data_IF_714258746106
#
_entry.id   IF_714258746106
#
_cell.length_a   1.000
_cell.length_b   1.000
_cell.length_c   1.000
_cell.angle_alpha   90.00
_cell.angle_beta   90.00
_cell.angle_gamma   90.00
#
_symmetry.space_group_name_H-M   'P 1'
#
loop_
_entity.id
_entity.type
_entity.pdbx_description
1 polymer ?
#
# COMPACT_ATOMS: atom_id res chain seq x y z
N UNK A 1 33.19 -25.71 -22.19
CA UNK A 1 33.00 -24.14 -20.55
C UNK A 1 31.70 -24.58 -20.34
N UNK A 2 31.33 -25.09 -19.17
CA UNK A 2 30.15 -25.00 -18.13
C UNK A 2 29.04 -23.73 -18.25
N UNK A 3 27.95 -23.70 -18.80
CA UNK A 3 27.24 -22.20 -18.15
C UNK A 3 27.25 -22.30 -16.40
N UNK A 4 27.26 -21.53 -16.15
CA UNK A 4 26.58 -21.25 -14.66
C UNK A 4 25.15 -20.20 -14.60
N UNK A 5 24.46 -20.54 -13.81
CA UNK A 5 23.44 -19.92 -13.21
C UNK A 5 24.23 -18.70 -12.98
N UNK A 6 23.29 -17.39 -13.56
CA UNK A 6 22.98 -16.46 -12.93
C UNK A 6 22.76 -16.13 -11.24
N UNK A 7 23.57 -16.04 -10.29
CA UNK A 7 23.33 -16.55 -9.12
C UNK A 7 23.03 -14.93 -8.53
N UNK A 8 21.88 -14.69 -8.08
CA UNK A 8 22.07 -12.95 -7.69
C UNK A 8 20.88 -13.03 -6.50
N UNK A 9 21.08 -12.38 -5.59
CA UNK A 9 20.47 -11.77 -4.26
C UNK A 9 20.37 -10.34 -4.88
N UNK A 10 19.44 -9.65 -4.74
CA UNK A 10 18.83 -7.91 -4.51
C UNK A 10 18.67 -7.91 -3.27
N UNK A 11 18.08 -6.79 -2.69
CA UNK A 11 17.93 -6.74 -1.55
C UNK A 11 15.62 -6.45 -1.57
N UNK A 12 15.32 -7.04 -1.01
CA UNK A 12 13.69 -6.64 -0.26
C UNK A 12 13.55 -5.53 -1.09
N UNK A 13 12.23 -5.33 -1.71
CA UNK A 13 11.76 -5.18 -2.62
C UNK A 13 12.75 -4.62 -3.58
N UNK A 14 13.31 -5.57 -3.93
CA UNK A 14 13.37 -5.52 -5.65
C UNK A 14 13.15 -7.10 -6.48
N UNK A 15 13.58 -7.20 -7.65
CA UNK A 15 13.26 -8.20 -8.55
C UNK A 15 14.99 -8.12 -9.27
N UNK A 16 14.99 -9.19 -9.89
CA UNK A 16 16.18 -9.53 -10.18
C UNK A 16 15.80 -9.60 -12.07
N UNK A 17 16.71 -8.82 -12.32
CA UNK A 17 16.43 -8.29 -14.00
C UNK A 17 18.07 -9.44 -14.67
N UNK A 18 17.51 -10.25 -15.01
CA UNK A 18 18.37 -11.12 -15.80
C UNK A 18 18.56 -10.26 -17.66
N UNK A 19 18.17 -9.45 -18.05
CA UNK A 19 18.14 -8.89 -19.64
C UNK A 19 19.96 -8.45 -20.04
N UNK A 20 21.00 -8.93 -18.66
CA UNK A 20 22.10 -8.67 -19.37
C UNK A 20 22.72 -10.04 -18.88
N UNK A 21 22.26 -11.11 -18.45
CA UNK A 21 22.34 -12.49 -18.85
C UNK A 21 22.18 -13.38 -19.62
N UNK A 22 22.38 -13.01 -20.45
CA UNK A 22 22.55 -13.17 -22.41
C UNK A 22 23.09 -14.27 -23.16
N UNK A 23 23.90 -15.05 -21.97
CA UNK A 23 24.71 -16.29 -22.54
C UNK A 23 25.72 -15.86 -23.15
N UNK A 24 26.08 -14.85 -23.32
CA UNK A 24 27.09 -14.02 -24.61
C UNK A 24 28.28 -13.46 -23.35
N UNK A 25 28.15 -13.17 -22.12
CA UNK A 25 28.83 -12.26 -21.58
C UNK A 25 29.12 -13.55 -21.01
N UNK A 26 31.35 -12.96 -20.23
CA UNK A 26 31.71 -13.53 -19.34
C UNK A 26 31.92 -13.35 -17.85
N UNK A 27 31.19 -12.48 -17.44
CA UNK A 27 30.49 -11.89 -16.01
C UNK A 27 29.03 -12.58 -15.15
N UNK A 28 28.95 -12.31 -14.48
CA UNK A 28 27.17 -12.66 -13.89
C UNK A 28 26.50 -10.88 -13.94
N UNK A 29 25.80 -11.17 -15.53
CA UNK A 29 25.27 -9.87 -15.83
C UNK A 29 23.83 -10.21 -15.20
N UNK A 30 23.33 -8.90 -14.20
CA UNK A 30 21.73 -9.01 -13.16
C UNK A 30 21.95 -7.59 -12.84
N UNK A 31 20.69 -7.12 -12.94
CA UNK A 31 20.70 -5.42 -12.37
C UNK A 31 19.41 -5.91 -11.51
N UNK A 32 19.46 -5.11 -10.06
CA UNK A 32 18.46 -5.11 -8.96
C UNK A 32 17.60 -3.99 -9.60
N UNK A 33 15.98 -4.68 -9.89
CA UNK A 33 15.12 -3.06 -10.26
C UNK A 33 14.24 -3.19 -9.19
N UNK A 34 13.55 -2.22 -9.22
CA UNK A 34 12.72 -2.08 -7.69
C UNK A 34 11.40 -2.45 -8.31
N UNK A 35 10.85 -2.90 -7.09
CA UNK A 35 9.47 -3.28 -7.63
C UNK A 35 8.35 -2.65 -7.40
N UNK A 36 7.12 -2.43 -8.62
CA UNK A 36 6.21 -1.74 -8.80
C UNK A 36 6.99 -0.14 -9.55
N UNK A 37 8.37 -0.21 -9.48
CA UNK A 37 8.80 1.26 -10.56
C UNK A 37 8.25 1.20 -11.66
N UNK A 38 7.46 2.70 -11.87
CA UNK A 38 6.80 3.04 -12.91
C UNK A 38 5.07 2.73 -12.55
N UNK A 39 4.61 1.62 -11.58
CA UNK A 39 3.26 1.37 -10.93
C UNK A 39 2.95 2.31 -10.33
N UNK A 40 1.42 3.43 -11.16
CA UNK A 40 0.87 4.30 -10.41
C UNK A 40 -0.53 3.56 -9.53
N UNK A 41 -0.68 3.41 -8.33
CA UNK A 41 -2.02 3.20 -7.98
C UNK A 41 -3.31 4.53 -7.85
N UNK A 42 -4.03 4.18 -7.76
CA UNK A 42 -5.45 4.90 -7.23
C UNK A 42 -4.91 5.62 -5.77
N UNK A 43 -5.79 6.71 -5.83
CA UNK A 43 -5.96 7.51 -4.35
C UNK A 43 -6.43 6.42 -3.26
N UNK A 44 -6.04 6.65 -2.14
CA UNK A 44 -6.66 5.55 -0.96
C UNK A 44 -5.82 4.19 -1.17
N UNK A 45 -4.93 4.41 -2.26
CA UNK A 45 -3.66 2.72 -2.41
C UNK A 45 -2.31 3.33 -2.37
N UNK A 46 -0.90 1.83 -2.18
CA UNK A 46 0.02 2.10 -1.90
C UNK A 46 0.80 1.02 -2.83
N UNK A 47 1.96 1.03 -3.36
CA UNK A 47 2.46 0.20 -4.18
C UNK A 47 3.23 -1.04 -3.25
N UNK A 48 2.50 -2.12 -2.64
CA UNK A 48 2.91 -2.69 -1.99
C UNK A 48 3.88 -4.07 -2.45
N UNK A 49 5.21 -4.06 -1.86
CA UNK A 49 6.21 -4.47 -2.70
C UNK A 49 6.67 -5.69 -1.92
N UNK A 50 5.70 -6.11 -0.88
CA UNK A 50 5.62 -7.37 0.14
C UNK A 50 6.35 -8.80 -0.23
N UNK A 51 5.45 -9.02 -1.45
CA UNK A 51 6.11 -10.43 -2.35
C UNK A 51 7.75 -10.14 -3.45
N UNK A 52 8.33 -8.70 -3.27
CA UNK A 52 9.29 -8.80 -3.80
C UNK A 52 10.23 -9.15 -2.29
N UNK A 53 10.93 -10.11 -2.35
CA UNK A 53 11.88 -10.47 -1.75
C UNK A 53 13.51 -10.41 -2.20
N UNK A 54 13.76 -9.92 -3.40
CA UNK A 54 14.83 -9.99 -3.84
C UNK A 54 15.43 -11.60 -4.44
N UNK A 55 14.75 -12.67 -4.58
CA UNK A 55 15.24 -13.67 -5.26
C UNK A 55 13.81 -14.01 -6.35
N UNK A 56 12.80 -13.26 -6.70
CA UNK A 56 12.40 -13.22 -8.02
C UNK A 56 12.76 -12.59 -9.15
N UNK A 57 12.35 -13.13 -10.42
CA UNK A 57 12.83 -12.27 -11.70
C UNK A 57 11.63 -11.94 -12.15
N UNK A 58 10.68 -11.49 -11.42
CA UNK A 58 9.17 -10.62 -12.01
C UNK A 58 9.17 -9.72 -10.93
N UNK A 59 8.85 -8.68 -11.58
CA UNK A 59 8.30 -7.31 -10.69
C UNK A 59 6.73 -7.67 -9.88
N UNK A 60 7.01 -7.93 -8.76
CA UNK A 60 5.67 -8.07 -7.93
C UNK A 60 5.09 -7.69 -7.42
N UNK A 61 5.47 -5.78 -7.56
CA UNK A 61 4.96 -4.84 -7.31
C UNK A 61 3.14 -4.74 -7.52
N UNK A 62 2.44 -4.78 -6.68
CA UNK A 62 0.78 -4.32 -6.67
C UNK A 62 0.50 -3.43 -5.47
N UNK A 63 -0.47 -2.78 -6.28
CA UNK A 63 -1.78 -1.63 -5.61
C UNK A 63 -2.43 -2.75 -4.43
N UNK A 64 -1.92 -1.78 -2.94
CA UNK A 64 -2.35 -2.54 -2.06
C UNK A 64 -3.89 -1.32 -1.29
N UNK A 65 -4.71 -1.71 -0.90
CA UNK A 65 -5.49 -0.82 -0.13
C UNK A 65 -4.99 0.50 0.85
N UNK A 66 -4.58 1.21 1.42
CA UNK A 66 -4.18 1.83 2.61
C UNK A 66 -5.43 1.60 3.65
N UNK A 67 -4.93 1.14 4.99
CA UNK A 67 -5.47 0.57 6.39
C UNK A 67 -5.54 1.06 7.47
N UNK A 68 -5.96 1.15 8.42
CA UNK A 68 -5.54 1.60 9.91
C UNK A 68 -6.03 0.52 10.98
N UNK A 69 -6.26 0.19 11.89
CA UNK A 69 -6.65 -0.50 12.85
C UNK A 69 -7.24 0.92 13.99
N UNK A 70 -8.29 1.55 13.47
CA UNK A 70 -9.03 2.46 14.50
C UNK A 70 -9.98 1.97 15.62
N UNK A 71 -9.63 2.59 16.92
CA UNK A 71 -10.86 2.72 17.72
C UNK A 71 -11.99 2.77 17.03
N UNK A 72 -12.83 2.83 18.49
CA UNK A 72 -14.41 3.85 17.89
C UNK A 72 -14.20 4.89 18.00
N UNK A 73 -15.21 6.05 17.24
CA UNK A 73 -14.45 7.57 17.16
C UNK A 73 -14.01 7.83 16.20
N UNK A 74 -13.49 6.82 15.56
CA UNK A 74 -12.91 7.33 14.30
C UNK A 74 -12.87 6.25 12.86
N UNK A 75 -12.32 6.85 11.95
CA UNK A 75 -12.41 6.06 10.51
C UNK A 75 -10.86 5.91 10.27
N UNK A 76 -11.02 5.22 8.87
CA UNK A 76 -10.13 5.18 8.16
C UNK A 76 -9.31 5.95 7.07
N UNK A 77 -8.72 6.90 7.68
CA UNK A 77 -8.12 7.70 6.52
C UNK A 77 -7.05 7.28 5.61
N UNK A 78 -7.59 7.11 4.05
CA UNK A 78 -6.86 6.74 3.42
C UNK A 78 -5.96 7.88 2.29
N UNK A 79 -6.94 8.97 2.57
CA UNK A 79 -6.36 10.40 2.10
C UNK A 79 -4.66 10.49 1.62
N UNK A 80 -3.63 9.84 2.86
CA UNK A 80 -2.21 10.61 2.53
C UNK A 80 -1.99 9.49 1.83
N UNK A 81 -2.66 8.11 1.28
CA UNK A 81 -2.29 7.30 0.13
C UNK A 81 -2.92 7.76 -1.23
N UNK A 82 -1.66 8.29 -1.95
CA UNK A 82 -1.34 9.27 -3.04
C UNK A 82 -1.34 8.37 -4.35
N UNK A 83 -1.09 6.58 -3.99
CA UNK A 83 -0.64 5.59 -4.83
C UNK A 83 0.90 5.70 -5.42
N UNK A 84 2.19 6.58 -5.07
CA UNK A 84 3.08 6.88 -5.31
C UNK A 84 4.17 6.19 -4.33
N UNK A 85 3.70 5.78 -2.91
CA UNK A 85 4.22 5.70 -1.90
C UNK A 85 4.41 4.24 -1.60
N UNK A 86 5.42 3.27 -1.20
CA UNK A 86 5.99 2.39 -1.30
C UNK A 86 5.61 1.47 0.00
N UNK A 87 4.60 1.73 1.15
CA UNK A 87 4.11 1.78 2.37
C UNK A 87 2.86 2.27 2.85
N UNK A 88 2.35 1.53 3.44
CA UNK A 88 0.96 1.67 3.64
C UNK A 88 0.73 3.19 4.95
N UNK A 89 0.05 3.86 4.48
CA UNK A 89 0.20 5.17 5.11
C UNK A 89 -1.47 5.69 5.86
N UNK A 90 -2.52 4.70 5.46
CA UNK A 90 -3.34 4.64 6.24
C UNK A 90 -3.27 5.20 7.81
N UNK A 91 -4.29 6.44 8.32
CA UNK A 91 -4.31 6.73 9.44
C UNK A 91 -5.63 6.98 9.77
N UNK A 92 -6.30 6.81 11.46
CA UNK A 92 -7.39 7.29 12.28
C UNK A 92 -7.59 8.51 12.35
N UNK A 93 -8.22 8.96 11.29
CA UNK A 93 -9.17 10.40 11.59
C UNK A 93 -10.62 10.49 12.08
N UNK A 94 -10.61 11.53 12.68
CA UNK A 94 -11.24 11.33 14.68
C UNK A 94 -12.84 11.69 13.15
N UNK A 95 -14.05 10.72 13.67
CA UNK A 95 -15.58 11.29 13.08
C UNK A 95 -15.41 12.90 13.32
N UNK A 96 -15.77 13.56 12.20
CA UNK A 96 -15.77 15.08 12.20
C UNK A 96 -17.51 15.24 12.95
N UNK A 97 -18.16 15.98 14.27
CA UNK A 97 -19.69 15.82 14.77
C UNK A 97 -19.68 17.13 14.54
N UNK A 98 -20.93 17.50 13.77
CA UNK A 98 -21.64 18.50 13.80
C UNK A 98 -23.19 18.20 13.28
N UNK A 99 -24.02 18.58 14.18
CA UNK A 99 -25.12 18.18 14.09
C UNK A 99 -25.53 19.95 15.02
N UNK A 100 -27.20 19.93 14.22
CA UNK A 100 -27.99 21.41 14.36
C UNK A 100 -28.44 21.26 15.16
N UNK A 101 -28.88 22.28 15.85
CA UNK A 101 -29.52 22.66 16.99
C UNK A 101 -31.03 21.94 17.28
N UNK A 102 -31.57 20.72 18.38
CA UNK A 102 -32.27 20.18 18.17
C UNK A 102 -32.13 18.56 17.99
N UNK A 103 -31.06 18.45 17.78
CA UNK A 103 -30.24 16.90 17.59
C UNK A 103 -29.20 17.12 18.34
N UNK A 104 -29.16 15.40 18.32
CA UNK A 104 -27.86 14.93 19.35
C UNK A 104 -27.16 13.94 18.49
N UNK A 105 -26.21 13.49 18.43
CA UNK A 105 -25.26 12.63 17.62
C UNK A 105 -25.13 11.17 17.85
N UNK A 106 -25.85 10.54 17.01
CA UNK A 106 -25.62 8.73 17.01
C UNK A 106 -24.00 8.48 16.21
N UNK A 107 -23.15 8.00 17.14
CA UNK A 107 -21.72 7.74 16.26
C UNK A 107 -21.83 6.21 16.02
N UNK A 108 -23.29 5.29 16.04
CA UNK A 108 -22.84 4.09 15.84
C UNK A 108 -22.30 3.57 14.80
N UNK A 109 -22.38 4.18 13.54
CA UNK A 109 -21.70 4.40 12.14
C UNK A 109 -20.24 4.53 12.79
N UNK A 110 -19.47 4.98 13.42
CA UNK A 110 -17.82 5.35 13.56
C UNK A 110 -17.18 5.05 14.38
N UNK A 111 -16.98 2.85 13.74
CA UNK A 111 -16.62 2.06 14.50
C UNK A 111 -15.53 1.82 14.81
N UNK A 112 -14.73 2.46 13.75
CA UNK A 112 -13.33 2.30 13.67
C UNK A 112 -12.77 1.43 12.28
N UNK A 113 -14.04 0.71 11.45
CA UNK A 113 -13.73 -0.15 10.76
C UNK A 113 -14.23 0.21 9.16
N UNK A 114 -14.60 1.95 9.31
CA UNK A 114 -15.13 2.43 7.62
C UNK A 114 -14.07 3.00 7.58
N UNK A 115 -14.02 3.41 6.06
CA UNK A 115 -13.70 4.80 5.33
C UNK A 115 -14.25 6.27 5.26
N UNK A 116 -15.67 5.81 6.20
CA UNK A 116 -16.09 7.38 5.69
C UNK A 116 -16.33 8.33 7.36
N UNK A 117 -16.10 9.04 7.30
CA UNK A 117 -17.01 9.72 8.44
C UNK A 117 -18.25 9.52 8.64
N UNK A 118 -18.65 8.25 9.82
CA UNK A 118 -19.84 7.78 9.92
C UNK A 118 -20.65 8.58 11.13
N UNK A 119 -21.26 9.64 11.18
CA UNK A 119 -21.92 9.89 12.03
C UNK A 119 -23.50 10.24 11.58
N UNK A 120 -24.57 10.19 12.15
CA UNK A 120 -26.07 10.62 11.81
C UNK A 120 -26.50 11.61 12.57
N UNK A 121 -26.88 12.57 12.38
CA UNK A 121 -28.27 13.65 13.87
C UNK A 121 -29.63 12.99 13.78
N UNK A 122 -29.64 12.62 15.03
CA UNK A 122 -30.96 12.63 15.75
C UNK A 122 -31.33 13.29 16.05
N UNK A 123 -33.00 13.55 15.92
CA UNK A 123 -33.69 14.60 16.38
C UNK A 123 -33.89 14.53 17.83
N UNK A 124 -33.88 15.24 18.62
CA UNK A 124 -34.40 15.12 20.15
C UNK A 124 -35.94 15.24 20.63
N UNK A 125 -36.44 14.05 21.00
CA UNK A 125 -37.62 13.73 21.26
C UNK A 125 -38.19 14.34 22.79
#
# INVERSE_FOLDING_TARGET
GQCARCSAACAAGQYIDQSACDGIQTANGYVCLACGAGLSCSAGQYVDQSACSGAGTTDAGVCAQCTATCGPGFFIDASPCTGAQTSNQGICSACAITCSQGQYVDQSACTGSGTANGYTCVACT
#
